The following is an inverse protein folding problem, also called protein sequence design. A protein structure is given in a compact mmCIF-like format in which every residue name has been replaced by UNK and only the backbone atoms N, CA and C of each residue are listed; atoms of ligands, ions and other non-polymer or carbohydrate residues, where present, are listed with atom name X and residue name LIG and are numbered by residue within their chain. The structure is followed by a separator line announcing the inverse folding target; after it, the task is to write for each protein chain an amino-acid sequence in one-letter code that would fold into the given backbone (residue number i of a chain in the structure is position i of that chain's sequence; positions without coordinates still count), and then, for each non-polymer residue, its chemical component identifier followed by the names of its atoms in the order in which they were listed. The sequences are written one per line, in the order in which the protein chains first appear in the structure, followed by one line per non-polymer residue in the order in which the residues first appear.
data_IF_673075104359
#
_entry.id   IF_673075104359
#
_cell.length_a   1.000
_cell.length_b   1.000
_cell.length_c   1.000
_cell.angle_alpha   90.00
_cell.angle_beta   90.00
_cell.angle_gamma   90.00
#
_symmetry.space_group_name_H-M   'P 1'
#
loop_
_entity.id
_entity.type
_entity.pdbx_description
1 polymer ?
#
# COMPACT_ATOMS: atom_id res chain seq x y z
N UNK A 1 -0.73 -4.03 -15.64
CA UNK A 1 0.46 -4.61 -15.10
C UNK A 1 0.90 -3.05 -14.32
N UNK A 2 1.33 -2.78 -13.49
CA UNK A 2 1.32 -1.61 -12.61
C UNK A 2 2.67 -1.46 -12.05
N UNK A 3 3.53 -0.63 -11.85
CA UNK A 3 4.82 -0.44 -10.83
C UNK A 3 4.70 0.10 -9.73
N UNK A 4 5.76 0.56 -8.88
CA UNK A 4 5.61 0.71 -7.44
C UNK A 4 5.56 2.28 -7.40
N UNK A 5 5.38 3.25 -8.35
CA UNK A 5 5.64 4.79 -7.90
C UNK A 5 3.47 5.13 -7.98
N UNK A 6 3.10 4.24 -9.00
CA UNK A 6 1.19 4.77 -8.66
C UNK A 6 1.27 3.77 -7.39
N UNK A 7 1.52 2.52 -7.24
CA UNK A 7 0.81 1.93 -5.73
C UNK A 7 1.50 2.69 -4.48
N UNK A 8 2.64 3.03 -4.33
CA UNK A 8 2.71 4.13 -3.53
C UNK A 8 1.96 5.30 -3.48
N UNK A 9 1.35 5.84 -4.42
CA UNK A 9 0.71 6.95 -4.38
C UNK A 9 -0.47 6.59 -4.27
N UNK A 10 -1.27 5.58 -4.50
CA UNK A 10 -2.53 5.14 -3.80
C UNK A 10 -2.26 5.05 -2.51
N UNK A 11 -1.28 4.06 -2.22
CA UNK A 11 -1.19 3.39 -0.80
C UNK A 11 -1.35 4.89 0.32
N UNK A 12 -0.43 5.97 -0.31
CA UNK A 12 -0.19 7.09 0.47
C UNK A 12 -1.90 8.24 0.41
N UNK A 13 -1.78 8.37 -0.93
CA UNK A 13 -3.15 8.69 -0.72
C UNK A 13 -4.49 8.62 0.57
N UNK A 14 -4.45 7.26 0.22
CA UNK A 14 -5.87 6.48 1.67
C UNK A 14 -5.04 7.35 3.01
N UNK A 15 -3.83 7.20 3.24
CA UNK A 15 -2.88 7.54 4.49
C UNK A 15 -3.27 8.95 5.07
N UNK A 16 -3.24 9.83 3.95
CA UNK A 16 -3.81 11.39 3.55
C UNK A 16 -4.98 11.66 4.75
N UNK A 17 -6.14 10.51 4.87
CA UNK A 17 -7.60 10.69 5.39
C UNK A 17 -7.39 10.98 6.84
N UNK A 18 -6.21 10.23 7.71
CA UNK A 18 -5.94 10.41 8.91
C UNK A 18 -4.92 9.36 9.22
N UNK A 19 -4.23 9.78 10.59
CA UNK A 19 -2.85 8.96 11.39
C UNK A 19 -3.37 7.03 11.85
N UNK A 20 -4.16 7.11 11.73
CA UNK A 20 -5.09 5.74 11.86
C UNK A 20 -5.94 5.01 10.63
N UNK A 21 -5.39 5.72 9.72
CA UNK A 21 -5.79 4.78 7.90
C UNK A 21 -5.33 3.97 7.86
N UNK A 22 -5.49 2.80 7.97
CA UNK A 22 -5.03 1.05 7.05
C UNK A 22 -5.23 1.58 5.73
N UNK A 23 -3.72 0.76 5.13
CA UNK A 23 -3.57 0.68 3.64
C UNK A 23 -2.89 -0.65 3.51
N UNK A 24 -2.92 -1.38 2.65
CA UNK A 24 -2.19 -2.76 2.41
C UNK A 24 -2.26 -2.58 0.96
N UNK A 25 -1.04 -3.34 0.86
CA UNK A 25 -0.58 -4.09 -0.77
C UNK A 25 -0.81 -5.39 -0.49
N UNK A 26 -1.85 -6.12 -1.66
CA UNK A 26 -1.32 -7.51 -1.54
C UNK A 26 -0.70 -8.04 -2.98
N UNK A 27 0.67 -8.63 -3.03
CA UNK A 27 1.34 -8.91 -4.45
C UNK A 27 1.47 -10.19 -4.40
N UNK A 28 2.03 -11.01 -5.76
CA UNK A 28 2.71 -11.89 -5.94
C UNK A 28 4.62 -11.81 -6.34
N UNK A 29 4.26 -10.30 -6.32
CA UNK A 29 5.66 -9.76 -7.27
C UNK A 29 6.85 -8.99 -5.93
N UNK A 30 8.01 -9.88 -5.40
CA UNK A 30 8.73 -9.58 -4.66
C UNK A 30 9.21 -7.87 -4.89
N UNK A 31 9.88 -7.72 -6.39
CA UNK A 31 10.41 -7.09 -7.27
C UNK A 31 9.27 -5.65 -6.51
N UNK A 32 7.83 -5.71 -7.16
CA UNK A 32 6.73 -4.58 -6.75
C UNK A 32 6.80 -4.39 -5.32
N UNK A 33 6.61 -5.23 -4.49
CA UNK A 33 6.63 -4.98 -3.29
C UNK A 33 8.11 -4.34 -2.49
N UNK A 34 9.29 -4.63 -3.04
CA UNK A 34 10.46 -3.60 -2.68
C UNK A 34 10.49 -2.29 -3.27
N UNK A 35 9.98 -2.36 -4.48
CA UNK A 35 9.71 -0.96 -5.32
C UNK A 35 8.76 0.08 -4.61
N UNK A 36 7.35 -0.46 -4.17
CA UNK A 36 6.70 0.25 -3.83
C UNK A 36 6.96 0.73 -2.03
N UNK A 37 8.21 -0.13 -1.86
CA UNK A 37 8.74 0.42 -0.41
C UNK A 37 9.45 1.73 -0.71
N UNK A 38 10.54 1.81 -1.97
CA UNK A 38 11.29 2.86 -2.03
C UNK A 38 10.47 3.78 -2.57
N UNK A 39 9.20 3.55 -2.77
CA UNK A 39 8.66 4.48 -3.78
C UNK A 39 7.60 5.31 -2.32
N UNK A 40 6.93 4.86 -1.46
CA UNK A 40 6.71 5.45 0.10
C UNK A 40 7.81 6.16 1.08
N UNK A 41 9.05 5.59 0.56
CA UNK A 41 10.18 6.52 1.42
C UNK A 41 10.00 8.30 0.22
N UNK A 42 10.43 7.76 -0.55
CA UNK A 42 10.72 9.22 -1.31
C UNK A 42 9.65 9.92 -1.54
N UNK A 43 8.58 9.56 -1.73
CA UNK A 43 7.21 10.32 -2.10
C UNK A 43 6.68 11.04 -1.01
N UNK A 44 6.62 10.43 0.44
CA UNK A 44 6.89 10.99 1.37
C UNK A 44 8.20 11.99 2.24
N UNK A 45 9.09 12.34 1.43
CA UNK A 45 9.98 13.50 1.57
C UNK A 45 9.21 14.59 0.94
N UNK A 46 8.23 14.90 0.05
CA UNK A 46 7.39 16.06 -0.74
C UNK A 46 6.17 16.30 -0.47
N UNK A 47 5.37 15.37 0.16
CA UNK A 47 4.10 14.94 0.45
C UNK A 47 3.69 16.05 1.36
N UNK A 48 2.85 16.73 0.64
CA UNK A 48 2.20 17.92 2.11
C UNK A 48 1.67 17.58 3.17
N UNK A 49 1.03 16.12 3.12
CA UNK A 49 0.72 15.57 4.47
C UNK A 49 1.60 14.59 4.90
N UNK A 50 2.65 14.54 4.53
CA UNK A 50 3.79 13.44 5.49
C UNK A 50 4.10 13.34 6.45
N UNK A 51 3.20 14.62 6.93
CA UNK A 51 3.55 14.21 9.20
C UNK A 51 1.95 13.23 9.34
N UNK A 52 1.34 13.14 8.59
CA UNK A 52 0.08 12.83 9.62
C UNK A 52 0.15 11.38 8.37
N UNK A 53 0.76 11.31 6.98
CA UNK A 53 0.05 10.11 6.31
C UNK A 53 1.59 8.92 6.71
N UNK A 54 2.80 9.78 7.61
CA UNK A 54 4.21 8.71 7.68
C UNK A 54 3.38 7.86 9.03
N UNK A 55 2.75 8.46 9.80
CA UNK A 55 2.19 7.60 11.29
C UNK A 55 1.03 7.06 10.34
N UNK A 56 0.11 6.83 9.73
CA UNK A 56 -0.60 5.74 8.91
C UNK A 56 0.07 4.73 8.30
N UNK A 57 0.81 5.13 7.67
CA UNK A 57 1.76 4.01 7.15
C UNK A 57 3.19 3.07 7.90
N UNK A 58 3.27 3.94 8.50
CA UNK A 58 3.97 3.23 9.77
C UNK A 58 3.78 2.45 10.86
N UNK A 59 2.57 2.84 11.41
CA UNK A 59 1.35 2.16 12.36
C UNK A 59 0.67 0.99 11.95
N UNK A 60 0.25 1.53 10.71
CA UNK A 60 -0.95 -0.01 9.74
C UNK A 60 -0.73 0.62 8.50
N UNK A 61 0.31 0.70 7.87
CA UNK A 61 1.03 0.11 6.50
C UNK A 61 1.20 -1.33 6.35
N UNK A 62 1.27 -2.24 4.99
CA UNK A 62 1.35 -3.44 5.08
C UNK A 62 1.59 -3.45 3.30
N UNK A 63 2.82 -5.13 3.37
CA UNK A 63 2.46 -5.47 2.23
C UNK A 63 2.56 -7.01 2.45
N UNK A 64 1.63 -7.30 2.10
CA UNK A 64 1.60 -8.97 1.95
C UNK A 64 2.22 -9.41 0.14
N UNK A 65 3.53 -10.06 0.90
CA UNK A 65 3.62 -11.22 -0.30
C UNK A 65 3.29 -12.08 -0.63
N UNK A 66 2.31 -12.95 -1.73
CA UNK A 66 1.74 -14.12 -1.35
C UNK A 66 2.12 -14.68 -2.78
N UNK A 67 1.61 -16.18 -2.36
CA UNK A 67 2.72 -17.37 -3.59
C UNK A 67 1.68 -17.15 -4.94
N UNK A 68 0.41 -16.81 -5.05
CA UNK A 68 -0.73 -16.98 -5.92
C UNK A 68 -1.69 -15.57 -5.48
N UNK A 69 -2.61 -15.66 -7.13
CA UNK A 69 -3.42 -14.90 -6.77
C UNK A 69 -4.70 -15.26 -6.30
N UNK A 70 -4.70 -16.59 -5.89
CA UNK A 70 -5.87 -17.23 -4.81
C UNK A 70 -5.75 -16.86 -3.57
N UNK A 71 -4.47 -16.94 -3.15
CA UNK A 71 -4.17 -16.29 -1.72
C UNK A 71 -4.29 -14.71 -1.76
N UNK A 72 -3.55 -14.12 -2.73
CA UNK A 72 -4.36 -12.72 -2.66
C UNK A 72 -5.72 -12.77 -2.33
N UNK A 73 -6.36 -13.34 -3.49
CA UNK A 73 -7.93 -13.10 -3.01
C UNK A 73 -8.34 -12.72 -1.32
N UNK A 74 -7.73 -14.51 -0.56
CA UNK A 74 -8.34 -15.04 0.78
C UNK A 74 -7.89 -14.23 1.60
N UNK A 75 -6.35 -13.12 1.16
CA UNK A 75 -5.84 -12.23 2.46
C UNK A 75 -7.09 -10.95 2.12
N UNK A 76 -7.21 -10.58 1.25
CA UNK A 76 -8.26 -9.24 0.85
C UNK A 76 -9.64 -9.52 1.67
N UNK A 77 -10.14 -10.56 1.68
CA UNK A 77 -11.41 -10.84 2.21
C UNK A 77 -11.28 -11.45 3.41
N UNK A 78 -9.85 -11.36 4.19
CA UNK A 78 -9.72 -11.45 5.73
C UNK A 78 -9.37 -9.80 6.44
N UNK A 79 -8.87 -9.33 5.08
CA UNK A 79 -8.58 -7.78 5.81
C UNK A 79 -9.85 -6.57 5.59
N UNK A 80 -11.06 -7.21 4.47
CA UNK A 80 -12.36 -6.39 4.15
C UNK A 80 -12.00 -5.30 4.13
N UNK A 81 -11.60 -4.53 3.39
CA UNK A 81 -11.36 -3.20 3.63
C UNK A 81 -12.28 -2.57 2.75
N UNK A 82 -12.61 -1.03 2.97
CA UNK A 82 -13.81 -0.22 2.62
C UNK A 82 -13.72 0.03 1.18
N UNK A 83 -11.88 -0.15 0.74
CA UNK A 83 -11.65 0.23 -0.74
C UNK A 83 -10.65 -0.86 -1.03
N UNK A 84 -11.31 -1.52 -2.50
CA UNK A 84 -10.07 -2.29 -3.09
C UNK A 84 -10.22 -2.25 -4.53
N UNK A 85 -8.87 -1.78 -5.00
CA UNK A 85 -8.26 -1.36 -6.17
C UNK A 85 -7.48 -2.79 -6.75
N UNK A 86 -8.16 -3.18 -8.28
CA UNK A 86 -7.01 -4.25 -8.50
C UNK A 86 -6.49 -3.78 -10.01
N UNK A 87 -5.04 -4.04 -9.52
CA UNK A 87 -4.34 -3.42 -10.85
C UNK A 87 -3.49 -4.98 -11.18
N UNK A 88 -4.38 -5.25 -12.55
CA UNK A 88 -3.42 -6.66 -13.42
C UNK A 88 -3.06 -6.31 -14.55
#
# INVERSE_FOLDING_TARGET
TSDGEIIATDLLGQGEHGPTSPCALITTSERIAYETLEEIERQLKTLPTADVTSVSWRDYGQILLVDSIEEAVIEADKLAFEHVEVLT
#
